data_IF_241630606577
#
_entry.id   IF_241630606577
#
_cell.length_a   1.000
_cell.length_b   1.000
_cell.length_c   1.000
_cell.angle_alpha   90.00
_cell.angle_beta   90.00
_cell.angle_gamma   90.00
#
_symmetry.space_group_name_H-M   'P 1'
#
loop_
_entity.id
_entity.type
_entity.pdbx_description
1 polymer ?
#
# COMPACT_ATOMS: atom_id res chain seq x y z
N UNK A 1 51.80 -13.89 0.87
CA UNK A 1 50.85 -13.92 1.73
C UNK A 1 49.82 -14.30 1.36
N UNK A 2 48.87 -15.46 1.21
CA UNK A 2 48.30 -15.83 0.80
C UNK A 2 46.71 -15.42 1.55
N UNK A 3 46.42 -14.27 1.18
CA UNK A 3 45.08 -13.53 2.26
C UNK A 3 43.84 -14.96 2.22
N UNK A 4 43.32 -14.44 3.37
CA UNK A 4 42.17 -15.15 3.46
C UNK A 4 41.05 -14.41 2.86
N UNK A 5 40.84 -15.74 1.86
CA UNK A 5 39.28 -15.01 1.46
C UNK A 5 38.29 -16.01 2.15
N UNK A 6 37.52 -14.67 2.84
CA UNK A 6 36.26 -15.00 3.75
C UNK A 6 35.08 -15.72 2.26
N UNK A 7 35.08 -17.05 2.93
CA UNK A 7 33.49 -17.78 1.93
C UNK A 7 32.63 -16.90 0.90
N UNK A 8 32.28 -16.98 -0.67
CA UNK A 8 31.22 -15.95 -0.88
C UNK A 8 30.02 -16.43 -0.38
N UNK A 9 29.46 -17.00 0.38
CA UNK A 9 28.21 -17.38 1.00
C UNK A 9 28.44 -16.37 2.40
N UNK A 10 29.65 -16.55 3.33
CA UNK A 10 29.31 -15.48 4.62
C UNK A 10 28.98 -13.97 4.30
N UNK A 11 30.10 -13.83 2.59
CA UNK A 11 30.00 -12.49 2.50
C UNK A 11 28.81 -12.13 2.30
N UNK A 12 28.05 -13.21 1.43
CA UNK A 12 26.58 -12.56 1.24
C UNK A 12 25.92 -12.51 2.11
N UNK A 13 25.63 -13.39 3.34
CA UNK A 13 24.92 -13.48 4.22
C UNK A 13 25.30 -12.13 5.29
N UNK A 14 26.28 -11.77 5.30
CA UNK A 14 27.02 -10.35 5.56
C UNK A 14 25.86 -9.28 5.50
N UNK A 15 26.24 -9.09 4.03
CA UNK A 15 26.17 -8.22 3.19
C UNK A 15 24.15 -8.21 3.23
N UNK A 16 23.51 -9.11 2.91
CA UNK A 16 22.27 -9.26 3.12
C UNK A 16 21.72 -8.78 4.64
N UNK A 17 22.18 -8.55 5.86
CA UNK A 17 22.17 -7.95 6.88
C UNK A 17 22.50 -6.47 7.15
N UNK A 18 22.74 -5.85 6.06
CA UNK A 18 23.57 -4.53 6.49
C UNK A 18 22.63 -4.07 5.71
N UNK A 19 22.51 -2.41 6.86
CA UNK A 19 21.52 -1.50 6.19
C UNK A 19 21.99 -1.26 4.64
N UNK A 20 20.77 -0.83 4.04
CA UNK A 20 21.08 -0.09 2.70
C UNK A 20 21.60 1.17 2.38
N UNK A 21 22.05 2.00 3.40
CA UNK A 21 22.59 3.10 3.18
C UNK A 21 23.96 2.77 3.26
N UNK A 22 24.82 1.86 3.42
CA UNK A 22 25.75 1.36 3.55
C UNK A 22 26.18 0.51 2.43
N UNK A 23 25.06 -0.37 2.20
CA UNK A 23 25.31 -0.84 0.77
C UNK A 23 25.35 -0.30 -0.62
N UNK A 24 24.64 0.85 -0.26
CA UNK A 24 25.09 2.18 -1.53
C UNK A 24 26.31 2.66 -1.21
N UNK A 25 27.26 2.95 -0.16
CA UNK A 25 28.46 3.32 -0.42
C UNK A 25 28.98 1.75 -0.60
N UNK A 26 29.09 0.37 -0.17
CA UNK A 26 29.95 -0.68 -0.61
C UNK A 26 29.88 -0.56 -2.39
N UNK A 27 29.04 -0.13 -3.06
CA UNK A 27 28.99 -0.32 -4.28
C UNK A 27 29.99 0.55 -5.31
N UNK A 28 29.90 1.88 -4.87
CA UNK A 28 30.74 2.62 -5.03
C UNK A 28 32.21 2.22 -4.56
N UNK A 29 32.63 1.33 -3.66
CA UNK A 29 34.48 1.14 -3.48
C UNK A 29 34.95 0.26 -4.75
N UNK A 30 33.96 -0.31 -5.42
CA UNK A 30 34.13 -1.48 -6.40
C UNK A 30 33.74 -2.17 -6.91
N UNK A 31 33.77 -2.14 -8.51
CA UNK A 31 32.55 -2.83 -9.44
C UNK A 31 32.49 -3.94 -9.06
N UNK A 32 33.30 -5.28 -8.60
CA UNK A 32 33.16 -6.76 -8.08
C UNK A 32 31.56 -6.02 -6.70
N UNK A 33 32.04 -5.80 -6.47
CA UNK A 33 31.11 -4.86 -4.69
C UNK A 33 29.67 -4.55 -5.59
N UNK A 34 29.73 -3.59 -6.66
CA UNK A 34 28.68 -3.33 -7.12
C UNK A 34 27.57 -4.51 -7.98
N UNK A 35 28.61 -5.39 -8.58
CA UNK A 35 28.15 -6.52 -9.06
C UNK A 35 27.29 -7.45 -8.08
N UNK A 36 28.21 -8.02 -7.34
CA UNK A 36 27.72 -8.86 -6.00
C UNK A 36 26.07 -8.11 -5.14
N UNK A 37 26.50 -6.85 -4.85
CA UNK A 37 25.22 -6.23 -4.42
C UNK A 37 23.83 -5.69 -4.85
N UNK A 38 23.98 -5.47 -6.17
CA UNK A 38 22.98 -5.22 -7.11
C UNK A 38 22.48 -6.66 -8.28
N UNK A 39 23.18 -8.17 -7.33
CA UNK A 39 22.90 -9.24 -7.84
C UNK A 39 20.80 -9.74 -7.58
N UNK A 40 20.68 -10.20 -8.05
CA UNK A 40 19.05 -10.84 -7.46
C UNK A 40 19.15 -11.91 -6.15
N UNK A 41 20.26 -12.54 -6.20
CA UNK A 41 20.46 -13.32 -4.68
C UNK A 41 20.55 -12.60 -3.67
N UNK A 42 21.63 -11.47 -3.82
CA UNK A 42 21.77 -10.50 -2.15
C UNK A 42 20.17 -9.77 -2.27
N UNK A 43 19.59 -9.16 -3.26
CA UNK A 43 18.80 -8.38 -3.16
C UNK A 43 17.51 -9.45 -2.26
N UNK A 44 17.09 -10.48 -2.63
CA UNK A 44 16.12 -11.36 -2.47
C UNK A 44 16.86 -11.64 -0.76
N UNK A 45 17.72 -12.12 -0.43
CA UNK A 45 17.97 -12.46 0.47
C UNK A 45 17.88 -11.38 1.01
N UNK A 46 18.22 -9.81 0.88
CA UNK A 46 18.64 -8.77 2.16
C UNK A 46 16.78 -8.49 2.45
N UNK A 47 15.88 -8.60 0.90
CA UNK A 47 14.69 -8.24 1.62
C UNK A 47 14.11 -9.77 2.44
N UNK A 48 14.14 -10.71 2.27
CA UNK A 48 13.88 -11.96 3.30
C UNK A 48 14.04 -11.39 4.78
N UNK A 49 15.71 -11.21 4.57
CA UNK A 49 15.85 -11.01 6.08
C UNK A 49 15.15 -9.90 6.43
N UNK A 50 15.22 -8.47 6.33
CA UNK A 50 14.46 -7.47 6.68
C UNK A 50 13.00 -7.24 6.63
N UNK A 51 12.52 -8.62 6.38
CA UNK A 51 10.92 -9.01 6.22
C UNK A 51 10.62 -10.30 7.37
N UNK A 52 11.37 -10.31 7.79
CA UNK A 52 11.17 -11.62 8.58
C UNK A 52 12.43 -11.82 9.95
N UNK A 53 13.38 -11.19 10.33
CA UNK A 53 14.39 -11.54 11.42
C UNK A 53 14.58 -9.93 11.29
N UNK A 54 14.32 -8.77 11.09
CA UNK A 54 14.39 -7.21 11.51
C UNK A 54 13.92 -7.18 13.26
N UNK A 55 14.86 -6.68 14.08
CA UNK A 55 14.53 -6.50 15.32
C UNK A 55 13.43 -4.89 15.17
N UNK A 56 13.47 -4.34 14.46
CA UNK A 56 12.73 -3.08 14.62
C UNK A 56 11.47 -3.42 13.04
N UNK A 57 10.46 -2.92 13.65
CA UNK A 57 9.20 -2.36 12.57
C UNK A 57 9.34 -1.09 11.79
N UNK A 58 9.43 -1.25 10.64
CA UNK A 58 9.56 0.72 9.80
C UNK A 58 7.69 0.47 9.69
N UNK A 59 7.45 1.81 9.66
CA UNK A 59 5.87 2.09 9.24
C UNK A 59 6.15 3.72 8.27
N UNK A 60 5.71 3.46 7.46
CA UNK A 60 5.90 4.72 6.19
C UNK A 60 4.48 5.46 6.78
N UNK A 61 4.31 6.83 6.94
CA UNK A 61 3.33 7.68 7.22
C UNK A 61 3.40 8.94 6.21
N UNK A 62 2.14 8.64 5.73
CA UNK A 62 1.60 10.30 4.71
C UNK A 62 1.31 11.42 6.39
N UNK A 63 1.32 12.37 6.38
CA UNK A 63 0.92 13.11 7.23
C UNK A 63 0.71 14.38 6.98
N UNK A 64 -0.12 15.33 7.54
CA UNK A 64 -0.43 16.64 7.49
C UNK A 64 0.53 17.08 8.17
N UNK A 65 1.14 18.11 8.41
CA UNK A 65 2.25 19.07 9.08
C UNK A 65 1.58 20.70 8.58
N UNK A 66 1.51 20.78 9.82
CA UNK A 66 0.71 22.51 10.13
C UNK A 66 2.13 23.25 10.22
N UNK A 67 2.17 24.60 9.33
CA UNK A 67 3.40 25.34 9.58
C UNK A 67 3.04 26.50 10.34
N UNK A 68 3.92 27.08 11.26
CA UNK A 68 3.45 28.45 12.19
C UNK A 68 3.68 29.86 10.79
N UNK A 69 3.24 30.08 10.12
CA UNK A 69 3.24 30.96 9.38
C UNK A 69 1.48 31.68 9.06
N UNK A 70 1.51 33.55 9.10
CA UNK A 70 0.53 34.06 8.89
C UNK A 70 -0.72 33.05 7.86
N UNK A 71 -0.35 32.02 6.92
CA UNK A 71 -1.28 31.89 6.15
C UNK A 71 -1.21 30.18 7.16
N UNK A 72 -2.23 30.12 7.05
CA UNK A 72 -2.22 28.32 8.24
C UNK A 72 -2.55 27.19 6.75
N UNK A 73 -1.63 26.98 5.91
CA UNK A 73 -1.35 26.53 4.92
C UNK A 73 -0.98 24.78 5.79
N UNK A 74 -1.73 23.90 5.07
CA UNK A 74 -1.44 22.64 5.48
C UNK A 74 -0.34 21.91 4.50
N UNK A 75 0.61 21.23 5.17
CA UNK A 75 1.88 20.78 3.95
C UNK A 75 1.74 19.05 4.38
N UNK A 76 1.55 18.53 3.25
CA UNK A 76 2.33 16.92 3.68
C UNK A 76 3.75 16.25 2.87
N UNK A 77 3.84 15.41 4.45
CA UNK A 77 5.19 14.48 4.64
C UNK A 77 5.08 13.10 4.59
N UNK A 78 5.61 12.71 3.98
CA UNK A 78 6.01 11.17 3.67
C UNK A 78 7.24 11.05 4.99
N UNK A 79 7.07 10.27 5.52
CA UNK A 79 8.24 9.72 7.16
C UNK A 79 8.13 8.19 7.28
N UNK A 80 9.19 7.89 7.59
CA UNK A 80 9.20 6.47 8.30
C UNK A 80 9.63 6.56 9.62
N UNK A 81 8.96 6.20 10.18
CA UNK A 81 8.38 5.64 11.80
C UNK A 81 8.93 4.32 11.73
N UNK A 82 10.56 4.07 12.54
CA UNK A 82 11.08 2.85 12.85
C UNK A 82 11.00 2.59 14.68
N UNK A 83 9.98 1.44 14.82
CA UNK A 83 9.91 1.09 16.31
C UNK A 83 11.24 -0.01 16.40
N UNK A 84 11.67 0.32 17.37
CA UNK A 84 12.62 -0.69 17.54
C UNK A 84 12.02 -1.89 19.48
N UNK A 85 12.46 -2.97 18.90
CA UNK A 85 11.72 -3.81 19.95
C UNK A 85 13.01 -4.15 21.06
N UNK A 86 12.29 -3.58 22.02
CA UNK A 86 13.40 -3.12 23.09
C UNK A 86 13.02 -4.87 24.23
N UNK A 87 14.06 -5.30 24.49
CA UNK A 87 14.39 -6.58 25.23
C UNK A 87 14.12 -5.74 27.13
N UNK A 88 14.37 -4.75 27.20
CA UNK A 88 14.67 -3.84 28.51
C UNK A 88 13.57 -3.59 29.39
N UNK A 89 13.46 -4.13 30.24
CA UNK A 89 12.29 -4.13 31.45
C UNK A 89 11.70 -2.76 31.69
N UNK A 90 12.24 -1.51 31.04
CA UNK A 90 11.98 0.15 31.46
C UNK A 90 10.38 0.06 30.16
N UNK A 91 9.30 -0.16 31.21
CA UNK A 91 7.75 0.41 30.45
C UNK A 91 8.16 1.15 29.78
N UNK A 92 8.58 2.84 30.29
CA UNK A 92 8.30 3.89 29.75
C UNK A 92 9.20 4.78 28.82
N UNK A 93 9.95 4.11 28.66
CA UNK A 93 10.74 4.11 27.03
C UNK A 93 10.38 3.87 25.97
N UNK A 94 10.41 4.77 24.96
CA UNK A 94 9.81 4.18 23.66
C UNK A 94 11.04 4.17 22.63
N UNK A 95 12.08 3.50 22.35
CA UNK A 95 13.06 3.32 21.46
C UNK A 95 12.53 3.93 20.21
N UNK A 96 12.03 4.64 19.52
CA UNK A 96 11.68 5.21 17.87
C UNK A 96 12.65 6.04 17.52
N UNK A 97 12.28 6.05 16.00
CA UNK A 97 13.13 7.04 14.91
C UNK A 97 11.80 7.74 13.96
N UNK A 98 11.71 8.88 13.41
CA UNK A 98 11.73 9.23 12.52
C UNK A 98 11.83 10.11 11.67
N UNK A 99 12.54 9.51 10.35
CA UNK A 99 13.02 10.23 9.79
C UNK A 99 11.92 10.31 8.48
N UNK A 100 11.92 11.44 8.05
CA UNK A 100 11.02 12.51 6.84
C UNK A 100 12.12 11.81 5.54
N UNK A 101 11.28 11.51 4.27
CA UNK A 101 11.66 11.06 3.02
C UNK A 101 11.60 12.37 2.63
N UNK A 102 13.53 12.34 2.17
CA UNK A 102 13.50 13.25 0.91
C UNK A 102 13.45 12.89 -0.43
N UNK A 103 12.55 13.55 -1.27
CA UNK A 103 12.34 12.97 -2.98
C UNK A 103 13.09 14.13 -3.67
N UNK A 104 13.78 13.47 -4.30
CA UNK A 104 14.45 14.31 -5.40
C UNK A 104 13.75 15.78 -6.08
N UNK A 105 14.16 16.37 -6.32
CA UNK A 105 13.12 17.69 -7.70
C UNK A 105 13.27 17.11 -8.85
N UNK A 106 13.86 16.53 -9.27
CA UNK A 106 13.49 15.63 -10.66
C UNK A 106 12.51 14.80 -10.74
N UNK A 107 11.62 14.43 -9.82
CA UNK A 107 10.28 13.13 -9.52
C UNK A 107 9.27 14.26 -10.19
N UNK A 108 9.49 15.89 -10.48
CA UNK A 108 8.47 16.74 -10.51
C UNK A 108 7.33 16.79 -9.31
N UNK A 109 7.14 15.93 -8.04
CA UNK A 109 6.73 16.72 -6.72
C UNK A 109 7.01 18.62 -6.86
N UNK A 110 6.15 19.14 -7.32
CA UNK A 110 5.98 20.91 -6.71
C UNK A 110 6.29 20.47 -5.03
N UNK A 111 7.43 20.74 -4.18
CA UNK A 111 7.87 20.93 -3.00
C UNK A 111 8.48 22.01 -2.09
N UNK A 112 8.27 22.43 -1.30
CA UNK A 112 8.47 23.44 -0.67
C UNK A 112 9.91 22.76 0.43
N UNK A 113 11.00 22.76 -0.51
CA UNK A 113 12.28 22.64 0.58
C UNK A 113 12.01 20.92 0.34
N UNK A 114 11.06 20.42 1.11
CA UNK A 114 11.23 18.65 1.21
C UNK A 114 9.35 17.95 1.36
N UNK A 115 8.15 19.36 1.73
CA UNK A 115 6.70 19.15 2.14
C UNK A 115 6.04 19.29 0.60
N UNK A 116 4.81 18.50 0.58
CA UNK A 116 4.59 18.90 -0.96
C UNK A 116 3.39 19.67 -0.25
N UNK A 117 2.81 20.53 -0.78
CA UNK A 117 1.67 22.00 -1.21
C UNK A 117 0.51 21.15 -0.98
N UNK A 118 -0.59 21.05 0.34
CA UNK A 118 -1.79 21.15 -0.03
C UNK A 118 -2.76 22.40 -0.42
N UNK A 119 -2.80 21.83 -1.65
CA UNK A 119 -3.59 23.56 -2.46
C UNK A 119 -5.18 23.29 -2.18
N UNK A 120 -5.75 23.62 -1.15
CA UNK A 120 -7.25 23.46 -0.80
C UNK A 120 -7.68 22.30 -1.18
N UNK A 121 -9.14 22.63 -1.45
CA UNK A 121 -10.06 21.04 -1.45
C UNK A 121 -10.06 20.54 -3.15
N UNK A 122 -8.70 21.08 -4.07
CA UNK A 122 -8.49 20.40 -5.05
C UNK A 122 -7.09 19.44 -4.89
N UNK A 123 -7.37 18.06 -5.09
CA UNK A 123 -6.52 16.83 -4.97
C UNK A 123 -5.18 16.85 -5.90
N UNK A 124 -4.64 17.86 -5.19
CA UNK A 124 -3.04 18.12 -5.60
C UNK A 124 -1.73 17.28 -4.94
N UNK A 125 -2.20 16.43 -3.96
CA UNK A 125 -0.80 15.84 -2.88
C UNK A 125 -0.81 14.72 -3.63
N UNK A 126 0.32 14.12 -3.17
CA UNK A 126 0.91 12.48 -3.78
C UNK A 126 0.01 11.49 -2.32
N UNK A 127 -0.71 10.06 -2.88
CA UNK A 127 -1.10 9.33 -2.31
C UNK A 127 -0.19 8.30 -2.82
N UNK A 128 -0.44 7.42 -1.54
CA UNK A 128 0.34 6.51 -1.36
C UNK A 128 -0.69 5.31 -2.03
N UNK A 129 -0.17 4.19 -3.22
CA UNK A 129 -1.25 3.58 -4.28
C UNK A 129 -0.69 2.16 -3.57
N UNK A 130 0.48 2.14 -3.12
CA UNK A 130 1.27 0.41 -2.36
C UNK A 130 2.10 0.58 -2.04
N UNK A 131 2.68 -0.70 -1.93
CA UNK A 131 4.33 -0.62 -1.49
C UNK A 131 4.47 -2.46 -1.72
N UNK A 132 5.61 -2.49 -1.69
CA UNK A 132 6.03 -4.38 -2.47
C UNK A 132 7.61 -3.80 -1.92
N UNK A 133 8.55 -4.91 -1.47
CA UNK A 133 9.37 -4.74 -1.54
C UNK A 133 10.33 -3.73 -1.07
N UNK A 134 9.96 -2.63 -0.29
CA UNK A 134 10.71 -1.49 -0.23
C UNK A 134 10.50 -0.69 -1.47
N UNK A 135 9.79 -0.75 -2.50
CA UNK A 135 9.45 0.37 -3.30
C UNK A 135 8.32 0.54 -3.15
N UNK A 136 7.71 2.15 -2.98
CA UNK A 136 6.06 2.14 -2.70
C UNK A 136 5.96 3.03 -4.22
N UNK A 137 4.49 2.67 -4.58
CA UNK A 137 4.21 3.37 -5.64
C UNK A 137 3.44 4.74 -5.23
N UNK A 138 3.39 5.74 -6.00
CA UNK A 138 3.07 7.28 -5.71
C UNK A 138 2.07 7.57 -6.70
N UNK A 139 0.82 7.89 -6.38
CA UNK A 139 0.03 8.84 -7.14
C UNK A 139 0.27 9.82 -7.61
N UNK A 140 0.70 11.04 -7.90
CA UNK A 140 0.88 12.22 -7.95
C UNK A 140 -0.15 12.95 -8.70
N UNK A 141 -0.53 14.05 -7.96
CA UNK A 141 -2.07 15.01 -8.41
C UNK A 141 -3.44 14.58 -8.71
N UNK A 142 -3.85 14.81 -9.44
CA UNK A 142 -4.88 15.22 -9.52
C UNK A 142 -4.97 14.40 -11.42
N UNK A 143 -3.90 14.92 -12.12
CA UNK A 143 -3.28 14.14 -13.16
C UNK A 143 -3.06 12.20 -13.21
N UNK A 144 -2.79 11.97 -12.15
CA UNK A 144 -2.65 10.12 -11.66
C UNK A 144 -1.07 9.86 -12.87
N UNK A 145 -0.60 10.72 -12.32
CA UNK A 145 0.51 10.09 -13.09
C UNK A 145 1.47 9.36 -11.60
N UNK A 146 2.66 8.08 -12.12
CA UNK A 146 2.67 7.56 -10.96
C UNK A 146 4.02 7.47 -11.29
N UNK A 147 4.53 7.35 -9.75
CA UNK A 147 5.93 7.18 -9.79
C UNK A 147 6.42 6.10 -8.46
N UNK A 148 7.22 5.29 -9.16
CA UNK A 148 7.85 4.32 -8.24
C UNK A 148 8.95 4.98 -7.44
N UNK A 149 9.33 4.54 -6.20
CA UNK A 149 10.08 5.41 -5.34
C UNK A 149 11.25 4.21 -4.19
N UNK A 150 12.52 4.17 -4.23
CA UNK A 150 12.97 3.41 -2.88
C UNK A 150 13.41 4.33 -2.30
N UNK A 151 13.04 4.79 -1.18
CA UNK A 151 13.83 5.56 -0.87
C UNK A 151 15.24 5.26 0.49
N UNK A 152 15.25 3.64 0.06
CA UNK A 152 16.42 3.29 1.19
C UNK A 152 17.70 3.69 0.19
N UNK A 153 17.34 3.42 -1.29
CA UNK A 153 18.37 3.68 -2.31
C UNK A 153 18.32 5.09 -2.78
N UNK A 154 17.54 6.04 -2.70
CA UNK A 154 17.01 6.90 -3.17
C UNK A 154 16.83 7.21 -5.03
N UNK A 155 16.36 6.00 -5.65
CA UNK A 155 16.29 5.48 -6.74
C UNK A 155 14.66 5.81 -7.12
N UNK A 156 14.21 6.49 -7.69
CA UNK A 156 12.58 6.67 -8.57
C UNK A 156 12.91 6.08 -10.25
N UNK A 157 11.56 6.06 -10.53
CA UNK A 157 11.12 5.63 -11.62
C UNK A 157 9.67 6.02 -11.99
N UNK A 158 9.83 7.36 -12.96
CA UNK A 158 8.15 7.87 -13.42
C UNK A 158 7.62 6.67 -14.17
N UNK A 159 6.44 6.57 -14.41
CA UNK A 159 5.64 5.84 -14.84
C UNK A 159 5.44 6.25 -16.28
N UNK A 160 5.17 5.37 -17.23
CA UNK A 160 4.71 6.02 -18.67
C UNK A 160 3.32 6.29 -18.53
N UNK A 161 2.74 6.75 -19.20
CA UNK A 161 1.34 7.20 -19.59
C UNK A 161 0.98 5.67 -19.75
N UNK A 162 -0.21 5.30 -19.29
CA UNK A 162 -1.06 4.37 -19.32
C UNK A 162 -1.97 4.21 -21.03
N UNK A 163 -1.48 2.84 -21.36
CA UNK A 163 -2.52 2.58 -22.27
C UNK A 163 -4.15 2.67 -22.83
N UNK A 164 -4.86 2.55 -21.87
CA UNK A 164 -5.82 3.17 -21.41
C UNK A 164 -5.91 4.63 -21.53
N UNK A 165 -7.54 5.16 -22.41
CA UNK A 165 -7.41 6.40 -22.13
C UNK A 165 -7.73 7.02 -21.06
N UNK A 166 -7.48 8.02 -20.38
CA UNK A 166 -8.00 8.61 -18.90
C UNK A 166 -9.37 8.66 -18.87
N UNK A 167 -10.34 8.07 -17.72
CA UNK A 167 -11.52 8.57 -17.34
C UNK A 167 -11.73 9.67 -17.56
N UNK A 168 -13.08 10.22 -17.83
CA UNK A 168 -13.66 11.13 -17.41
C UNK A 168 -13.99 11.89 -16.24
N UNK A 169 -13.88 12.78 -16.22
CA UNK A 169 -14.10 13.71 -14.75
C UNK A 169 -15.22 12.55 -14.02
N UNK A 170 -14.68 12.58 -12.73
CA UNK A 170 -16.03 11.47 -11.58
C UNK A 170 -16.28 10.61 -12.33
N UNK A 171 -15.32 9.92 -13.06
CA UNK A 171 -15.22 8.40 -12.84
C UNK A 171 -13.84 8.07 -12.55
N UNK A 172 -13.93 6.38 -11.69
CA UNK A 172 -12.65 6.21 -10.89
C UNK A 172 -11.89 5.08 -11.54
N UNK A 173 -10.54 5.49 -11.29
CA UNK A 173 -9.25 4.42 -11.55
C UNK A 173 -8.53 3.94 -10.27
N UNK A 174 -8.58 2.78 -9.94
CA UNK A 174 -7.74 1.62 -8.90
C UNK A 174 -7.20 1.50 -9.73
N UNK A 175 -6.08 1.96 -8.66
CA UNK A 175 -4.42 1.57 -8.91
C UNK A 175 -3.78 0.49 -7.89
N UNK A 176 -3.28 -0.76 -8.42
CA UNK A 176 -2.56 -2.05 -7.85
C UNK A 176 -1.69 -1.89 -7.87
N UNK A 177 -0.05 -2.18 -6.88
CA UNK A 177 1.25 -2.72 -7.10
C UNK A 177 1.53 -3.62 -6.45
N UNK A 178 2.45 -4.22 -7.10
CA UNK A 178 2.63 -5.75 -6.78
C UNK A 178 3.82 -6.31 -6.97
N UNK A 179 4.27 -7.51 -7.09
CA UNK A 179 5.54 -8.25 -7.29
C UNK A 179 4.29 -9.52 -7.83
N UNK A 180 5.14 -10.14 -9.02
CA UNK A 180 5.10 -11.12 -9.90
C UNK A 180 5.79 -12.10 -9.87
N UNK A 181 5.71 -12.99 -8.41
CA UNK A 181 6.75 -14.18 -8.57
C UNK A 181 6.92 -15.17 -9.19
N UNK A 182 6.60 -15.49 -10.91
CA UNK A 182 6.63 -16.34 -11.54
C UNK A 182 7.84 -15.65 -12.65
N UNK A 183 7.11 -13.68 -13.12
CA UNK A 183 8.22 -13.78 -13.78
C UNK A 183 9.24 -12.57 -12.98
N UNK A 184 9.17 -12.81 -11.73
CA UNK A 184 10.14 -12.30 -11.18
C UNK A 184 10.27 -10.28 -11.15
N UNK A 185 9.42 -9.77 -11.09
CA UNK A 185 9.09 -8.28 -11.75
C UNK A 185 8.22 -7.77 -11.04
N UNK A 186 8.14 -6.43 -10.56
CA UNK A 186 7.34 -5.59 -10.60
C UNK A 186 6.58 -5.25 -11.70
N UNK A 187 4.61 -5.08 -10.85
CA UNK A 187 3.78 -5.17 -11.75
C UNK A 187 2.75 -3.65 -10.95
N UNK A 188 2.38 -3.01 -11.80
CA UNK A 188 1.11 -2.31 -11.55
C UNK A 188 0.03 -2.68 -12.39
N UNK A 189 -1.32 -2.70 -11.78
CA UNK A 189 -2.21 -2.69 -12.60
C UNK A 189 -3.34 -1.37 -12.26
N UNK A 190 -4.25 -1.13 -13.27
CA UNK A 190 -5.06 -0.24 -13.02
C UNK A 190 -6.33 -0.21 -13.64
N UNK A 191 -7.12 -0.36 -12.93
CA UNK A 191 -8.74 -0.67 -13.66
C UNK A 191 -9.36 0.69 -13.29
N UNK A 192 -10.35 0.58 -14.29
CA UNK A 192 -10.95 2.21 -14.84
C UNK A 192 -12.18 2.09 -15.10
N UNK A 193 -13.09 3.17 -14.51
CA UNK A 193 -14.51 3.12 -15.08
C UNK A 193 -14.40 4.04 -16.26
N UNK A 194 -15.01 3.95 -16.80
CA UNK A 194 -15.47 5.04 -18.07
C UNK A 194 -16.84 5.65 -18.28
N UNK A 195 -17.80 4.98 -17.68
CA UNK A 195 -19.19 5.96 -18.53
C UNK A 195 -20.51 5.28 -17.60
N UNK A 196 -21.48 5.83 -18.08
CA UNK A 196 -23.03 5.40 -18.28
C UNK A 196 -23.28 5.79 -19.53
N UNK A 197 -23.97 4.69 -20.40
CA UNK A 197 -24.98 5.37 -21.26
C UNK A 197 -26.29 5.33 -20.51
N UNK A 198 -27.09 6.43 -21.08
CA UNK A 198 -28.16 6.83 -21.16
C UNK A 198 -29.17 6.77 -22.04
N UNK A 199 -29.74 6.27 -22.52
CA UNK A 199 -30.99 5.57 -23.57
C UNK A 199 -32.07 6.16 -23.65
N UNK A 200 -32.72 6.43 -24.51
CA UNK A 200 -34.04 7.49 -24.71
C UNK A 200 -35.41 7.38 -24.17
N UNK A 201 -35.15 5.38 -23.58
CA UNK A 201 -36.41 4.93 -22.73
C UNK A 201 -36.11 5.40 -21.01
N UNK A 202 -35.52 6.39 -21.02
CA UNK A 202 -34.77 6.30 -19.48
C UNK A 202 -33.46 5.34 -18.91
N UNK A 203 -33.55 4.34 -19.25
CA UNK A 203 -32.78 3.51 -19.12
C UNK A 203 -31.07 4.06 -19.10
N UNK A 204 -30.66 3.12 -17.80
CA UNK A 204 -29.30 3.42 -17.69
C UNK A 204 -28.18 2.09 -17.73
N UNK A 205 -26.97 2.43 -18.41
CA UNK A 205 -26.38 1.37 -18.55
C UNK A 205 -24.74 1.50 -18.31
N UNK A 206 -24.19 1.00 -17.07
CA UNK A 206 -22.87 1.51 -16.33
C UNK A 206 -21.79 0.84 -17.85
N UNK A 207 -20.88 1.34 -18.16
CA UNK A 207 -20.20 1.01 -18.98
C UNK A 207 -19.09 -0.62 -18.34
N UNK A 208 -18.80 -1.36 -18.85
CA UNK A 208 -17.86 -2.11 -18.16
C UNK A 208 -16.35 -1.47 -18.29
N UNK A 209 -16.03 -2.15 -16.69
CA UNK A 209 -14.55 -1.77 -16.43
C UNK A 209 -13.79 -2.04 -17.38
N UNK A 210 -12.55 -1.40 -17.50
CA UNK A 210 -10.79 -2.05 -18.64
C UNK A 210 -10.07 -2.00 -17.55
N UNK A 211 -9.13 -3.09 -17.67
CA UNK A 211 -8.19 -3.01 -16.88
C UNK A 211 -6.85 -3.11 -17.75
N UNK A 212 -5.32 -2.53 -17.53
CA UNK A 212 -4.31 -2.84 -18.02
C UNK A 212 -3.17 -3.00 -16.94
N UNK A 213 -2.10 -3.42 -17.49
CA UNK A 213 -0.89 -3.78 -16.53
C UNK A 213 0.36 -3.03 -17.36
N UNK A 214 0.89 -2.80 -16.16
CA UNK A 214 2.74 -2.02 -16.65
C UNK A 214 3.41 -3.80 -15.98
N UNK A 215 4.58 -3.77 -16.59
CA UNK A 215 5.58 -4.19 -16.23
C UNK A 215 6.99 -3.77 -15.82
N UNK A 216 7.76 -3.29 -15.24
CA UNK A 216 8.92 -2.66 -15.04
C UNK A 216 9.64 -2.88 -15.47
N UNK A 217 10.39 -4.23 -16.54
CA UNK A 217 10.90 -4.70 -16.76
C UNK A 217 10.87 -4.42 -17.91
N UNK A 218 9.88 -4.38 -18.54
CA UNK A 218 10.08 -3.78 -19.94
C UNK A 218 9.48 -2.78 -20.42
N UNK A 219 8.97 -2.23 -19.32
CA UNK A 219 8.64 -0.32 -18.94
C UNK A 219 7.61 -0.51 -20.22
N UNK A 220 6.46 -1.16 -20.31
CA UNK A 220 4.96 -1.18 -21.02
C UNK A 220 3.98 -1.32 -20.31
N UNK A 221 2.81 -0.71 -20.77
CA UNK A 221 1.46 -1.05 -20.54
C UNK A 221 0.95 -1.91 -21.12
N UNK A 222 -0.01 -2.80 -21.09
CA UNK A 222 -1.27 -3.69 -21.65
C UNK A 222 -2.48 -3.43 -20.94
N UNK A 223 -3.61 -3.52 -22.31
CA UNK A 223 -4.38 -4.01 -21.54
C UNK A 223 -4.58 -5.46 -21.43
N UNK A 224 -5.26 -6.06 -20.07
CA UNK A 224 -5.68 -7.28 -19.78
C UNK A 224 -7.22 -7.51 -19.69
N UNK A 225 -7.75 -8.68 -19.32
CA UNK A 225 -9.14 -9.15 -19.60
C UNK A 225 -9.23 -8.84 -17.83
N UNK A 226 -10.75 -8.78 -17.64
CA UNK A 226 -11.61 -8.70 -16.15
C UNK A 226 -12.50 -9.43 -16.03
N UNK A 227 -12.98 -10.58 -17.04
CA UNK A 227 -13.92 -11.44 -16.99
C UNK A 227 -14.88 -11.70 -15.94
N UNK A 228 -13.79 -12.33 -14.65
CA UNK A 228 -14.78 -12.09 -13.49
C UNK A 228 -15.25 -10.93 -12.40
N UNK A 229 -15.02 -9.60 -13.09
CA UNK A 229 -15.59 -8.70 -12.70
C UNK A 229 -16.59 -7.89 -14.05
N UNK A 230 -17.06 -8.60 -14.32
CA UNK A 230 -18.28 -8.36 -16.04
C UNK A 230 -19.73 -8.83 -15.19
N UNK A 231 -19.74 -9.32 -14.20
CA UNK A 231 -21.06 -9.71 -13.89
C UNK A 231 -22.16 -8.65 -13.55
N UNK A 232 -21.46 -7.85 -12.52
CA UNK A 232 -21.77 -6.91 -11.84
C UNK A 232 -20.85 -5.83 -11.89
N UNK A 233 -21.30 -4.27 -11.83
CA UNK A 233 -19.81 -3.12 -11.69
C UNK A 233 -19.75 -3.50 -10.34
N UNK A 234 -18.13 -3.78 -10.37
CA UNK A 234 -17.34 -3.26 -9.50
C UNK A 234 -16.66 -1.97 -9.09
N UNK A 235 -17.54 -1.42 -7.78
CA UNK A 235 -16.77 -0.08 -7.96
C UNK A 235 -15.30 0.08 -6.44
N UNK A 236 -14.25 0.34 -6.85
CA UNK A 236 -13.29 0.34 -5.45
C UNK A 236 -13.57 0.94 -4.12
N UNK A 237 -13.29 1.14 -3.26
CA UNK A 237 -13.21 1.67 -1.93
C UNK A 237 -12.33 1.18 -0.92
N UNK A 238 -11.07 1.66 -0.94
CA UNK A 238 -10.83 3.08 -2.04
C UNK A 238 -10.35 2.89 -2.61
N UNK A 239 -10.15 3.81 -4.23
CA UNK A 239 -9.78 4.01 -5.36
C UNK A 239 -8.27 3.48 -5.62
N UNK A 240 -7.89 2.51 -5.08
CA UNK A 240 -6.56 1.66 -4.82
C UNK A 240 -6.75 0.54 -4.14
N UNK A 241 -5.89 -0.57 -4.73
CA UNK A 241 -5.87 -1.77 -4.08
C UNK A 241 -4.71 -1.38 -2.77
N UNK A 242 -5.58 -1.92 -1.65
CA UNK A 242 -4.78 -1.42 -0.38
C UNK A 242 -3.70 -2.89 -0.39
N UNK A 243 -3.56 -4.08 -0.34
CA UNK A 243 -2.66 -5.04 0.26
C UNK A 243 -2.32 -5.69 -0.68
N UNK A 244 -0.55 -6.15 -0.73
CA UNK A 244 0.01 -7.34 -1.70
C UNK A 244 0.11 -7.88 -0.77
N UNK A 245 -0.17 -9.41 -0.89
CA UNK A 245 0.39 -10.51 -0.25
C UNK A 245 0.26 -11.68 -1.04
N UNK A 246 1.54 -12.43 -1.26
CA UNK A 246 2.37 -13.50 -1.38
C UNK A 246 1.37 -13.51 -3.25
N UNK A 247 1.68 -12.66 -3.60
CA UNK A 247 1.67 -12.50 -5.42
C UNK A 247 0.19 -12.36 -5.64
N UNK A 248 -0.70 -11.86 -4.87
CA UNK A 248 -2.10 -11.12 -5.13
C UNK A 248 -2.26 -9.75 -4.70
N UNK A 249 -2.98 -8.74 -4.87
CA UNK A 249 -3.40 -7.43 -4.77
C UNK A 249 -4.79 -7.20 -4.47
N UNK A 250 -4.85 -7.05 -2.63
CA UNK A 250 -6.40 -7.43 -2.48
C UNK A 250 -6.90 -5.57 -1.95
N UNK A 251 -8.13 -5.61 -2.50
CA UNK A 251 -8.92 -4.23 -2.27
C UNK A 251 -10.28 -4.58 -1.87
N UNK A 252 -10.57 -3.51 -1.33
CA UNK A 252 -12.38 -3.86 -1.05
C UNK A 252 -12.96 -2.87 -2.26
N UNK A 253 -14.11 -3.79 -2.61
CA UNK A 253 -15.07 -3.16 -3.65
C UNK A 253 -16.18 -3.55 -3.04
N UNK A 254 -17.73 -2.23 -3.81
CA UNK A 254 -18.89 -2.87 -3.80
C UNK A 254 -19.25 -3.52 -5.80
N UNK A 255 -20.24 -4.40 -5.03
CA UNK A 255 -21.17 -5.03 -6.83
C UNK A 255 -21.83 -3.66 -6.55
N UNK A 256 -22.05 -3.45 -7.56
CA UNK A 256 -23.37 -2.30 -8.15
C UNK A 256 -23.95 -3.35 -9.22
N UNK A 257 -25.75 -2.81 -9.50
CA UNK A 257 -26.36 -3.01 -10.77
C UNK A 257 -25.66 -2.19 -11.93
N UNK A 258 -25.67 -3.21 -12.82
CA UNK A 258 -24.82 -2.67 -14.20
C UNK A 258 -25.75 -2.12 -15.28
N UNK A 259 -27.39 -2.22 -14.88
CA UNK A 259 -28.32 -1.97 -15.85
C UNK A 259 -29.45 -1.69 -15.39
N UNK A 260 -29.79 0.40 -14.87
CA UNK A 260 -30.99 0.31 -14.27
C UNK A 260 -32.33 0.88 -15.61
N UNK A 261 -33.52 0.67 -15.19
CA UNK A 261 -34.70 1.03 -15.93
C UNK A 261 -35.06 2.34 -15.70
N UNK A 262 -34.79 2.80 -14.77
CA UNK A 262 -34.89 4.94 -15.19
C UNK A 262 -32.99 4.92 -14.25
N UNK A 263 -32.92 6.32 -14.99
CA UNK A 263 -31.68 7.15 -14.32
C UNK A 263 -31.98 7.28 -12.95
N UNK A 264 -33.51 7.20 -12.13
CA UNK A 264 -33.73 7.56 -10.70
C UNK A 264 -33.81 6.00 -9.80
N UNK A 265 -34.06 5.02 -10.44
CA UNK A 265 -33.54 3.62 -9.81
C UNK A 265 -32.61 3.94 -9.57
N UNK A 266 -30.85 4.33 -9.76
CA UNK A 266 -29.23 4.09 -9.39
C UNK A 266 -29.23 4.84 -8.39
N UNK A 267 -30.13 5.91 -7.84
CA UNK A 267 -30.13 6.34 -6.51
C UNK A 267 -30.43 5.92 -5.46
N UNK A 268 -31.57 4.83 -5.92
CA UNK A 268 -32.18 4.12 -4.19
C UNK A 268 -31.81 2.28 -4.21
N UNK A 269 -31.62 1.91 -5.80
CA UNK A 269 -31.34 0.48 -5.69
C UNK A 269 -29.84 -0.02 -6.73
N UNK A 270 -29.00 0.98 -6.34
CA UNK A 270 -27.28 0.25 -6.86
C UNK A 270 -27.16 -0.62 -6.38
N UNK A 271 -27.18 -0.53 -5.24
CA UNK A 271 -25.89 -1.19 -4.35
C UNK A 271 -26.14 -3.05 -4.30
N UNK A 272 -25.47 -3.73 -4.38
CA UNK A 272 -25.73 -5.33 -4.27
C UNK A 272 -25.30 -6.02 -2.95
N UNK A 273 -23.79 -5.71 -2.91
CA UNK A 273 -23.11 -6.10 -1.96
C UNK A 273 -21.73 -5.72 -1.76
N UNK A 274 -21.52 -5.56 -0.71
CA UNK A 274 -19.84 -5.23 -0.34
C UNK A 274 -18.71 -7.13 -0.89
N UNK A 275 -17.63 -6.72 -1.66
CA UNK A 275 -16.86 -7.84 -1.83
C UNK A 275 -15.51 -7.47 -1.30
N UNK A 276 -14.43 -8.21 -1.44
CA UNK A 276 -13.26 -8.78 -1.12
C UNK A 276 -12.48 -9.00 -2.90
N UNK A 277 -12.11 -8.01 -3.45
CA UNK A 277 -11.29 -8.53 -4.96
C UNK A 277 -9.58 -8.82 -4.82
N UNK A 278 -9.50 -9.76 -5.49
CA UNK A 278 -8.05 -9.68 -5.83
C UNK A 278 -7.55 -9.67 -6.81
N UNK A 279 -6.07 -9.62 -7.51
CA UNK A 279 -5.64 -9.87 -8.45
C UNK A 279 -4.36 -10.81 -8.41
N UNK A 280 -4.70 -11.62 -9.08
CA UNK A 280 -3.16 -12.71 -8.87
C UNK A 280 -2.25 -12.15 -9.86
N UNK A 281 -1.12 -11.88 -9.61
CA UNK A 281 -0.04 -10.92 -10.58
C UNK A 281 0.85 -12.37 -11.30
N UNK A 282 0.11 -13.48 -11.26
CA UNK A 282 0.98 -14.60 -12.12
C UNK A 282 0.30 -15.26 -13.09
N UNK A 283 -1.45 -15.00 -12.81
CA UNK A 283 -2.33 -16.18 -13.68
C UNK A 283 -2.64 -14.88 -14.32
N UNK A 284 -2.70 -13.71 -13.68
CA UNK A 284 -3.48 -12.41 -14.14
C UNK A 284 -4.58 -12.91 -14.64
N UNK A 285 -5.37 -12.81 -13.40
CA UNK A 285 -6.65 -13.32 -13.25
C UNK A 285 -7.17 -12.68 -11.83
N UNK A 286 -8.55 -12.03 -11.98
CA UNK A 286 -9.42 -11.53 -10.92
C UNK A 286 -10.14 -12.23 -10.37
N UNK A 287 -10.28 -12.27 -8.16
CA UNK A 287 -10.86 -12.71 -8.29
C UNK A 287 -11.63 -12.15 -6.89
N UNK A 288 -13.02 -12.09 -7.25
CA UNK A 288 -13.65 -11.94 -5.91
C UNK A 288 -14.23 -12.79 -4.96
N UNK A 289 -14.50 -12.13 -3.67
CA UNK A 289 -15.41 -13.14 -2.90
C UNK A 289 -15.98 -12.45 -1.92
N UNK A 290 -17.38 -12.97 -1.45
CA UNK A 290 -18.05 -12.14 -0.28
C UNK A 290 -17.02 -11.72 1.13
N UNK A 291 -17.29 -10.71 1.62
CA UNK A 291 -16.86 -10.00 2.47
C UNK A 291 -17.85 -10.49 4.39
N UNK A 292 -17.60 -10.65 5.74
CA UNK A 292 -17.79 -10.92 6.60
C UNK A 292 -19.34 -10.21 6.45
N UNK A 293 -20.41 -10.97 7.25
CA UNK A 293 -21.69 -10.81 7.00
C UNK A 293 -21.93 -9.33 7.89
N UNK A 294 -20.68 -9.05 8.61
CA UNK A 294 -21.00 -7.82 9.79
C UNK A 294 -20.88 -6.70 9.02
N UNK A 295 -20.31 -6.35 8.05
CA UNK A 295 -20.08 -5.28 7.44
C UNK A 295 -21.65 -5.22 6.48
N UNK A 296 -22.56 -5.47 6.18
CA UNK A 296 -23.68 -5.95 5.55
C UNK A 296 -24.83 -4.98 6.81
N UNK A 297 -24.26 -5.61 7.73
CA UNK A 297 -25.51 -5.11 9.27
C UNK A 297 -25.11 -3.92 9.81
N UNK A 298 -24.21 -2.93 9.14
CA UNK A 298 -23.40 -1.74 9.57
C UNK A 298 -23.09 -0.73 8.43
N UNK A 299 -24.19 0.44 8.06
CA UNK A 299 -23.69 1.29 7.02
C UNK A 299 -22.29 2.46 7.45
N UNK A 300 -21.77 2.44 8.51
CA UNK A 300 -21.02 3.41 9.40
C UNK A 300 -19.81 2.77 9.87
N UNK A 301 -19.74 1.45 9.39
CA UNK A 301 -18.22 1.26 9.73
C UNK A 301 -17.05 1.50 8.38
N UNK A 302 -16.14 1.86 8.78
CA UNK A 302 -15.06 1.90 7.72
C UNK A 302 -13.65 0.95 8.02
N UNK A 303 -13.95 0.44 7.21
CA UNK A 303 -12.57 -1.30 7.06
C UNK A 303 -11.70 -1.06 6.07
N UNK A 304 -10.53 -1.28 6.40
CA UNK A 304 -9.46 -1.67 5.80
C UNK A 304 -8.90 -3.15 5.64
N UNK A 305 -8.23 -3.30 5.01
CA UNK A 305 -7.55 -4.52 4.59
C UNK A 305 -5.82 -4.30 4.80
N UNK A 306 -5.13 -5.56 5.44
CA UNK A 306 -4.11 -5.74 6.12
C UNK A 306 -3.46 -6.74 6.10
N UNK A 307 -2.48 -6.92 5.81
CA UNK A 307 -1.86 -8.50 6.34
C UNK A 307 -1.06 -8.63 7.84
N UNK A 308 -2.30 -9.89 8.09
CA UNK A 308 -2.20 -9.66 10.37
C UNK A 308 -1.90 -11.73 10.08
N UNK A 309 -0.76 -12.08 10.81
CA UNK A 309 -0.24 -13.39 11.09
C UNK A 309 -0.16 -14.22 9.97
N UNK A 310 0.65 -13.71 8.91
CA UNK A 310 0.73 -14.39 7.45
C UNK A 310 -0.68 -14.62 6.64
N UNK A 311 -1.95 -14.02 7.03
CA UNK A 311 -2.96 -13.81 6.48
C UNK A 311 -3.60 -12.49 6.18
N UNK A 312 -4.48 -12.38 4.90
CA UNK A 312 -5.42 -10.95 5.15
C UNK A 312 -5.96 -11.15 6.00
N UNK A 313 -6.13 -9.68 6.40
CA UNK A 313 -6.82 -9.30 7.37
C UNK A 313 -7.92 -8.07 7.13
N UNK A 314 -9.20 -7.86 7.49
CA UNK A 314 -10.05 -6.81 7.72
C UNK A 314 -9.98 -6.42 8.47
N UNK A 315 -10.15 -5.38 9.29
CA UNK A 315 -10.04 -4.51 10.52
C UNK A 315 -10.92 -3.10 10.39
N UNK A 316 -11.64 -2.67 11.20
CA UNK A 316 -12.65 -1.66 11.31
C UNK A 316 -13.14 -1.35 12.15
N UNK A 317 -13.42 -0.16 12.44
CA UNK A 317 -14.01 0.91 13.67
C UNK A 317 -15.16 1.63 12.89
N UNK A 318 -16.47 1.76 13.95
CA UNK A 318 -17.38 2.10 13.81
C UNK A 318 -17.97 4.13 14.11
N UNK A 319 -17.63 4.06 13.05
CA UNK A 319 -17.48 5.74 13.24
C UNK A 319 -18.69 6.51 14.27
N UNK A 320 -19.74 5.59 14.70
CA UNK A 320 -20.93 6.12 15.13
C UNK A 320 -20.56 5.75 16.62
N UNK A 321 -19.27 5.25 17.75
CA UNK A 321 -18.72 4.99 18.44
C UNK A 321 -19.83 4.29 19.43
N UNK A 322 -19.83 3.40 19.40
CA UNK A 322 -20.24 1.95 20.87
C UNK A 322 -19.74 0.66 20.60
N UNK A 323 -18.86 0.32 19.69
CA UNK A 323 -18.40 -0.92 19.66
C UNK A 323 -17.44 -1.05 18.99
N UNK A 324 -16.49 -2.62 19.44
CA UNK A 324 -15.28 -2.89 19.62
C UNK A 324 -15.05 -2.76 18.71
N UNK A 325 -13.22 -2.70 18.06
CA UNK A 325 -12.73 -2.81 17.38
C UNK A 325 -12.50 -4.25 16.87
N UNK A 326 -13.12 -4.49 15.23
CA UNK A 326 -12.38 -5.98 15.07
C UNK A 326 -11.39 -6.45 14.10
N UNK A 327 -11.11 -7.29 14.10
CA UNK A 327 -10.11 -8.09 12.99
C UNK A 327 -10.47 -9.09 12.69
N UNK A 328 -10.72 -9.63 11.69
CA UNK A 328 -11.69 -10.33 10.65
C UNK A 328 -10.44 -11.53 9.64
N UNK A 329 -9.93 -12.63 9.74
CA UNK A 329 -9.32 -13.32 9.06
C UNK A 329 -9.93 -14.06 7.71
N UNK A 330 -8.85 -13.24 6.87
CA UNK A 330 -9.28 -14.35 5.14
C UNK A 330 -9.15 -15.48 5.41
N UNK A 331 -9.70 -16.54 5.48
CA UNK A 331 -9.29 -18.16 5.18
C UNK A 331 -8.92 -18.55 3.86
N UNK A 332 -9.57 -19.98 3.79
CA UNK A 332 -9.72 -20.25 1.89
C UNK A 332 -11.13 -19.55 1.52
N UNK A 333 -10.79 -20.09 0.21
CA UNK A 333 -11.56 -19.37 -0.64
C UNK A 333 -11.86 -20.90 -1.37
N UNK A 334 -13.10 -20.81 -1.75
CA UNK A 334 -13.38 -21.88 -3.08
C UNK A 334 -13.46 -21.22 -4.28
N UNK A 335 -13.37 -19.94 -4.31
CA UNK A 335 -13.05 -19.19 -5.65
C UNK A 335 -15.13 -18.58 -5.83
N UNK A 336 -15.67 -18.66 -4.99
CA UNK A 336 -17.33 -17.96 -4.75
C UNK A 336 -17.60 -17.53 -3.41
N UNK A 337 -16.83 -18.22 -2.51
CA UNK A 337 -17.13 -17.92 -1.00
C UNK A 337 -15.35 -17.74 -0.30
N UNK A 338 -15.76 -17.08 0.73
CA UNK A 338 -14.35 -16.78 1.31
C UNK A 338 -14.73 -17.38 2.70
N UNK A 339 -14.17 -18.04 3.98
CA UNK A 339 -14.33 -18.65 4.95
C UNK A 339 -13.73 -17.04 5.80
N UNK A 340 -14.62 -16.86 6.96
CA UNK A 340 -14.11 -15.40 7.74
C UNK A 340 -13.99 -15.80 9.29
N UNK A 341 -12.79 -15.69 9.66
CA UNK A 341 -12.80 -16.23 11.17
C UNK A 341 -12.71 -14.75 11.83
N UNK A 342 -13.54 -14.61 12.70
CA UNK A 342 -13.62 -13.09 13.57
C UNK A 342 -11.86 -13.82 14.91
N UNK A 343 -10.84 -12.85 14.73
CA UNK A 343 -9.57 -13.10 15.80
C UNK A 343 -9.61 -12.62 16.86
N UNK A 344 -10.30 -11.30 16.77
CA UNK A 344 -10.21 -10.33 17.58
C UNK A 344 -11.37 -9.16 17.72
N UNK A 345 -11.71 -9.26 19.28
CA UNK A 345 -12.65 -8.04 19.60
C UNK A 345 -12.00 -7.43 20.63
N UNK A 346 -12.08 -5.88 20.35
CA UNK A 346 -11.26 -5.04 20.82
C UNK A 346 -12.30 -3.88 21.53
N UNK A 347 -12.65 -3.79 22.46
CA UNK A 347 -13.38 -2.30 23.36
C UNK A 347 -12.22 -1.73 23.88
N UNK A 348 -12.07 -0.81 22.66
CA UNK A 348 -11.25 0.58 23.39
C UNK A 348 -12.27 1.58 23.55
N UNK A 349 -11.97 1.91 24.91
CA UNK A 349 -12.43 3.19 25.59
C UNK A 349 -11.69 4.58 24.41
N UNK A 350 -13.22 5.41 24.47
CA UNK A 350 -12.97 6.14 23.57
C UNK A 350 -12.88 6.45 22.39
N UNK A 351 -13.04 4.96 21.95
CA UNK A 351 -13.25 4.26 20.20
C UNK A 351 -12.35 4.95 19.42
N UNK A 352 -10.72 4.98 19.41
CA UNK A 352 -10.24 5.41 18.50
C UNK A 352 -9.98 4.68 17.27
N UNK A 353 -9.76 5.68 15.76
CA UNK A 353 -9.45 4.93 15.00
C UNK A 353 -8.42 4.11 14.46
N UNK A 354 -8.37 2.81 14.19
CA UNK A 354 -6.85 2.05 13.66
C UNK A 354 -6.59 2.78 12.28
N UNK A 355 -5.00 3.17 12.25
CA UNK A 355 -4.65 3.67 11.14
C UNK A 355 -4.19 1.91 10.45
N UNK A 356 -3.09 1.24 10.94
CA UNK A 356 -2.18 0.51 10.34
C UNK A 356 -2.54 -0.60 11.27
N UNK A 357 -2.48 -1.65 11.03
CA UNK A 357 -1.99 -3.32 11.78
C UNK A 357 -0.42 -3.62 11.37
N UNK A 358 0.29 -4.18 12.51
CA UNK A 358 1.50 -4.96 12.04
C UNK A 358 1.86 -5.60 12.96
N UNK A 359 2.38 -7.38 12.70
CA UNK A 359 2.54 -8.22 13.36
C UNK A 359 1.09 -8.71 14.37
N UNK A 360 1.56 -9.61 14.71
CA UNK A 360 1.04 -10.25 15.84
C UNK A 360 -0.08 -9.53 16.78
N UNK A 361 0.16 -8.62 17.43
CA UNK A 361 0.07 -7.58 18.63
C UNK A 361 0.54 -6.42 18.77
N UNK A 362 0.64 -5.15 18.06
CA UNK A 362 0.50 -4.05 17.76
C UNK A 362 -0.60 -3.45 16.42
N UNK A 363 -0.62 -1.90 16.97
CA UNK A 363 -1.62 -1.54 16.35
C UNK A 363 -0.98 0.43 16.21
N UNK A 364 -0.85 1.48 14.92
CA UNK A 364 -1.17 2.39 14.96
C UNK A 364 -2.75 3.04 15.29
N UNK A 365 -3.26 3.16 16.33
CA UNK A 365 -4.16 3.88 16.56
C UNK A 365 -4.50 5.85 16.75
N UNK A 366 -5.53 6.69 15.70
CA UNK A 366 -5.75 7.98 16.41
C UNK A 366 -7.18 8.23 17.27
N UNK A 367 -6.26 8.76 18.24
CA UNK A 367 -7.51 8.75 19.51
C UNK A 367 -8.65 10.45 18.72
N UNK A 368 -10.09 10.18 19.28
CA UNK A 368 -10.53 11.26 18.81
C UNK A 368 -10.49 12.88 18.95
N UNK A 369 -8.94 12.85 19.58
CA UNK A 369 -8.93 14.31 19.95
C UNK A 369 -7.17 14.30 18.96
N UNK A 370 -6.95 13.32 17.98
CA UNK A 370 -6.34 13.43 16.84
C UNK A 370 -5.04 13.31 17.50
N UNK A 371 -4.57 12.53 18.31
CA UNK A 371 -3.65 12.37 18.81
C UNK A 371 -2.90 10.52 18.59
N UNK A 372 -2.00 10.75 17.83
CA UNK A 372 -1.50 8.96 17.81
C UNK A 372 -0.67 8.48 18.75
N UNK A 373 -0.92 6.87 18.65
CA UNK A 373 -0.79 6.56 19.71
C UNK A 373 -0.42 4.87 19.32
N UNK A 374 0.67 4.29 19.92
CA UNK A 374 0.56 2.99 19.62
C UNK A 374 0.00 2.23 20.77
N UNK A 375 -0.68 1.39 20.40
CA UNK A 375 -1.33 0.11 21.19
C UNK A 375 -0.92 -1.08 21.53
N UNK A 376 -0.76 -1.77 22.27
CA UNK A 376 -0.16 -3.07 22.09
C UNK A 376 -1.52 -3.98 22.46
N UNK A 377 -1.68 -4.20 21.56
CA UNK A 377 -3.38 -5.90 22.04
C UNK A 377 -2.61 -6.84 22.92
N UNK A 378 -1.12 -6.96 23.60
CA UNK A 378 -0.85 -7.77 24.51
C UNK A 378 -1.47 -7.55 26.00
N UNK A 379 -0.65 -6.13 26.31
CA UNK A 379 -0.50 -5.81 27.37
C UNK A 379 -1.82 -4.79 27.78
N UNK A 380 -3.08 -4.26 26.54
CA UNK A 380 -3.93 -3.52 26.69
C UNK A 380 -3.09 -1.45 26.67
N UNK A 381 -1.88 -1.72 26.43
CA UNK A 381 -1.53 -0.38 26.78
C UNK A 381 -1.05 0.54 25.54
N UNK A 382 -1.33 1.76 25.86
CA UNK A 382 -1.14 3.02 24.82
C UNK A 382 0.07 3.52 24.84
N UNK A 383 0.96 3.90 23.78
CA UNK A 383 2.37 4.78 24.15
C UNK A 383 1.67 5.88 23.08
N UNK A 384 1.63 7.30 23.25
CA UNK A 384 1.30 8.32 22.30
C UNK A 384 3.06 8.91 21.77
N UNK A 385 2.58 9.21 20.50
CA UNK A 385 3.69 9.24 20.05
C UNK A 385 3.42 11.03 19.59
N UNK A 386 4.60 11.99 19.68
CA UNK A 386 4.87 13.38 19.70
C UNK A 386 4.22 13.70 17.62
N UNK A 387 3.14 12.84 17.55
CA UNK A 387 2.14 13.14 15.98
C UNK A 387 1.09 13.56 16.42
N UNK A 388 0.53 14.79 15.50
CA UNK A 388 -0.59 14.64 15.68
C UNK A 388 -1.77 14.21 14.20
N UNK A 389 -2.81 13.60 13.90
CA UNK A 389 -3.10 13.07 12.85
C UNK A 389 -4.52 13.92 12.75
N UNK A 390 -4.07 15.16 11.33
CA UNK A 390 -5.21 15.43 10.39
C UNK A 390 -6.13 14.60 9.18
N UNK A 391 -6.97 14.96 8.67
CA UNK A 391 -7.18 14.94 7.57
C UNK A 391 -6.22 14.43 6.67
N UNK A 392 -6.50 13.43 5.77
CA UNK A 392 -4.94 13.02 4.99
C UNK A 392 -4.23 12.44 5.83
N UNK A 393 -4.13 11.77 7.29
CA UNK A 393 -2.82 10.61 8.15
C UNK A 393 -3.45 9.57 7.69
N UNK A 394 -2.29 8.43 6.86
CA UNK A 394 -1.94 7.49 5.86
C UNK A 394 -1.05 6.87 7.10
N UNK A 395 -0.78 5.66 6.96
CA UNK A 395 0.17 4.49 7.57
C UNK A 395 0.08 3.04 7.19
N UNK A 396 1.31 2.50 6.38
CA UNK A 396 1.32 1.60 6.25
C UNK A 396 2.49 0.91 6.68
N UNK A 397 2.90 -0.85 6.65
CA UNK A 397 4.06 -1.64 7.20
C UNK A 397 4.83 -0.90 6.01
N UNK A 398 6.08 -0.96 6.32
CA UNK A 398 7.41 -0.89 5.22
C UNK A 398 8.32 -1.35 5.81
N UNK A 399 9.38 -1.70 4.55
CA UNK A 399 10.53 -2.21 4.42
C UNK A 399 11.60 -2.13 3.48
N UNK A 400 12.49 -1.59 4.31
CA UNK A 400 13.90 -1.10 3.47
C UNK A 400 14.32 -2.10 3.27
N UNK A 401 14.79 -1.70 1.84
CA UNK A 401 15.65 -2.87 0.54
C UNK A 401 16.08 -1.92 -0.02
N UNK A 402 17.26 -3.25 -0.77
CA UNK A 402 18.19 -2.48 -1.90
C UNK A 402 17.63 -3.04 -3.16
N UNK A 403 16.12 -2.92 -3.31
CA UNK A 403 15.71 -3.25 -4.70
C UNK A 403 16.04 -2.28 -5.54
N UNK A 404 16.56 -2.48 -6.94
CA UNK A 404 16.71 -1.49 -7.77
C UNK A 404 15.72 -1.30 -8.60
N UNK A 405 15.23 0.01 -8.83
CA UNK A 405 14.15 0.30 -10.06
C UNK A 405 14.90 0.24 -11.35
N UNK A 406 16.14 0.96 -11.91
CA UNK A 406 16.73 1.06 -12.83
C UNK A 406 17.69 -0.28 -12.62
N UNK A 407 16.75 -1.20 -13.79
CA UNK A 407 16.95 -2.29 -14.42
C UNK A 407 17.77 -2.35 -16.00
N UNK A 408 19.15 -1.73 -15.82
CA UNK A 408 20.27 -1.77 -16.73
C UNK A 408 20.62 -2.99 -16.49
N UNK A 409 20.14 -4.22 -17.91
CA UNK A 409 20.58 -5.01 -17.81
C UNK A 409 21.83 -4.93 -18.76
N UNK A 410 23.01 -4.90 -17.46
CA UNK A 410 23.95 -5.40 -17.60
C UNK A 410 23.93 -6.89 -17.94
N UNK A 411 24.45 -7.27 -19.22
CA UNK A 411 24.49 -8.62 -19.71
C UNK A 411 25.92 -8.51 -19.40
N UNK A 412 26.40 -9.36 -18.25
CA UNK A 412 28.01 -9.24 -17.86
C UNK A 412 27.96 -10.94 -18.42
N UNK A 413 28.43 -10.57 -19.97
CA UNK A 413 28.81 -12.23 -20.52
C UNK A 413 30.09 -12.65 -19.85
N UNK A 414 29.53 -13.19 -18.76
CA UNK A 414 30.66 -14.32 -18.49
C UNK A 414 31.36 -14.99 -19.02
N UNK A 415 32.17 -15.01 -20.08
CA UNK A 415 33.33 -15.66 -20.54
C UNK A 415 34.35 -16.06 -20.16
#
# INVERSE_FOLDING_TARGET
MAGCKLPRVMVVQILSRMPPKSLMRFKCVHKSWNSLISSRHVVAKHLQFHNHLSSSTTILLRRPVIWRTETKNEEIVFSLLTLRNENNGDEDNLDYDIEDIHFPPSIGLKTRAQFIENPGPTYECADIVGHCGGIICLSLYAAGDLVLYNPAIKEFKVIPEPCLPRPRQFYFRCDAFGYDPKSEDYILVNVASYGENRYDDDRLVIEPLRAEMYTLGTNSWREINIHNLETETTMFRPNHFQVYFKGNCYGLAEEIKKEFISSFDSLEEYYIREVIVWFNTSDRVFHSALTPDCLYRYPAHDFNLTVWNNCVALFGYNRCGSKPFEIWVMGESDGFTCSWIKHLSVDITESPQPLVLWESNQSLLVSPRIRVALYSFATKTFKYLPLCAAEHFDAIPFVNSIVPLNRDLVSVNIS
#
